data_IF_288904198293
#
_entry.id   IF_288904198293
#
_cell.length_a   1.000
_cell.length_b   1.000
_cell.length_c   1.000
_cell.angle_alpha   90.00
_cell.angle_beta   90.00
_cell.angle_gamma   90.00
#
_symmetry.space_group_name_H-M   'P 1'
#
loop_
_entity.id
_entity.type
_entity.pdbx_description
1 polymer ?
#
# COMPACT_ATOMS: atom_id res chain seq x y z
N UNK A 1 18.10 10.39 13.50
CA UNK A 1 17.20 10.54 12.69
C UNK A 1 17.49 10.72 11.37
N UNK A 2 18.42 9.32 10.85
CA UNK A 2 19.02 9.54 9.45
C UNK A 2 18.92 7.94 8.57
N UNK A 3 17.30 7.58 8.65
CA UNK A 3 17.41 6.07 7.73
C UNK A 3 17.21 6.97 6.18
N UNK A 4 18.19 5.93 6.07
CA UNK A 4 18.58 6.23 4.38
C UNK A 4 17.50 5.37 3.62
N UNK A 5 16.40 6.16 3.00
CA UNK A 5 15.73 5.25 2.02
C UNK A 5 16.00 3.92 1.22
N UNK A 6 17.37 4.44 0.67
CA UNK A 6 17.62 3.08 0.19
C UNK A 6 18.09 1.69 1.19
N UNK A 7 18.71 2.22 2.60
CA UNK A 7 18.87 1.00 3.54
C UNK A 7 17.29 0.70 3.80
N UNK A 8 16.04 1.08 4.01
CA UNK A 8 15.54 1.05 4.47
C UNK A 8 14.09 -0.02 2.95
N UNK A 9 14.41 0.34 1.76
CA UNK A 9 14.23 -0.25 0.79
C UNK A 9 14.65 -1.70 1.11
N UNK A 10 15.90 -1.66 1.01
CA UNK A 10 17.13 -2.64 1.22
C UNK A 10 17.14 -3.63 1.89
N UNK A 11 16.38 -3.43 3.35
CA UNK A 11 16.01 -3.97 4.67
C UNK A 11 14.68 -4.63 4.21
N UNK A 12 13.50 -4.35 3.07
CA UNK A 12 11.95 -4.46 3.00
C UNK A 12 12.80 -5.83 2.04
N UNK A 13 13.04 -5.59 0.89
CA UNK A 13 13.83 -6.44 0.42
C UNK A 13 14.29 -7.64 0.88
N UNK A 14 15.10 -7.95 1.88
CA UNK A 14 16.14 -8.95 2.36
C UNK A 14 14.82 -9.46 3.72
N UNK A 15 14.02 -8.67 4.14
CA UNK A 15 12.35 -9.58 5.03
C UNK A 15 12.09 -9.83 3.97
N UNK A 16 11.91 -9.94 2.94
CA UNK A 16 10.94 -10.25 2.08
C UNK A 16 11.10 -11.78 1.57
N UNK A 17 10.43 -12.37 2.63
CA UNK A 17 10.34 -14.01 2.69
C UNK A 17 9.11 -14.44 2.24
N UNK A 18 8.99 -14.52 1.23
CA UNK A 18 7.64 -15.21 0.45
C UNK A 18 8.03 -16.82 0.92
N UNK A 19 7.36 -17.66 2.10
CA UNK A 19 6.90 -18.63 2.56
C UNK A 19 6.18 -19.37 1.53
N UNK A 20 6.66 -20.15 0.17
CA UNK A 20 5.56 -20.58 -0.21
C UNK A 20 4.11 -21.11 0.14
N UNK A 21 3.26 -20.72 1.22
CA UNK A 21 2.55 -21.53 1.89
C UNK A 21 1.45 -21.20 1.41
N UNK A 22 0.56 -21.65 1.07
CA UNK A 22 -0.90 -21.26 0.45
C UNK A 22 -1.66 -20.46 1.37
N UNK A 23 -1.43 -20.86 2.97
CA UNK A 23 -2.07 -20.01 3.56
C UNK A 23 -1.70 -18.55 3.96
N UNK A 24 -0.01 -17.98 3.23
CA UNK A 24 0.13 -16.58 3.32
C UNK A 24 -0.07 -16.06 2.15
N UNK A 25 -0.36 -16.59 0.97
CA UNK A 25 -0.91 -15.87 -0.01
C UNK A 25 -2.43 -15.87 0.36
N UNK A 26 -3.02 -16.84 0.80
CA UNK A 26 -4.57 -16.14 1.14
C UNK A 26 -4.70 -14.90 2.08
N UNK A 27 -3.96 -14.99 3.11
CA UNK A 27 -4.00 -13.86 3.64
C UNK A 27 -3.61 -12.22 2.89
N UNK A 28 -2.32 -12.34 2.30
CA UNK A 28 -1.64 -11.39 1.61
C UNK A 28 -3.06 -10.38 0.38
N UNK A 29 -4.12 -11.66 0.05
CA UNK A 29 -4.61 -11.81 -0.79
C UNK A 29 -5.66 -10.61 0.02
N UNK A 30 -6.31 -11.47 0.73
CA UNK A 30 -7.25 -10.73 2.00
C UNK A 30 -7.11 -9.48 2.08
N UNK A 31 -5.71 -9.10 2.75
CA UNK A 31 -5.41 -7.83 3.03
C UNK A 31 -5.06 -6.77 2.06
N UNK A 32 -5.18 -7.50 1.43
CA UNK A 32 -4.71 -5.90 0.16
C UNK A 32 -6.21 -5.99 -0.84
N UNK A 33 -7.18 -7.07 -0.84
CA UNK A 33 -8.12 -7.16 -1.47
C UNK A 33 -9.16 -6.00 -0.92
N UNK A 34 -9.31 -6.43 0.65
CA UNK A 34 -10.10 -5.08 1.34
C UNK A 34 -9.16 -3.94 1.62
N UNK A 35 -8.00 -3.87 1.65
CA UNK A 35 -7.28 -2.63 1.27
C UNK A 35 -7.83 -1.90 0.18
N UNK A 36 -7.53 -2.70 -1.02
CA UNK A 36 -7.60 -1.84 -2.31
C UNK A 36 -9.27 -1.57 -2.47
N UNK A 37 -10.30 -2.16 -2.13
CA UNK A 37 -11.57 -2.44 -2.20
C UNK A 37 -11.53 -0.83 -1.23
N UNK A 38 -11.81 -0.91 -0.24
CA UNK A 38 -11.82 0.65 0.53
C UNK A 38 -11.33 1.74 0.09
N UNK A 39 -10.25 1.84 -0.24
CA UNK A 39 -9.20 3.17 -1.25
C UNK A 39 -9.91 3.42 -2.31
N UNK A 40 -10.60 2.46 -2.93
CA UNK A 40 -10.88 2.76 -4.16
C UNK A 40 -12.37 3.48 -3.94
N UNK A 41 -13.56 2.53 -2.69
CA UNK A 41 -14.52 3.56 -2.65
C UNK A 41 -14.85 4.50 -2.01
N UNK A 42 -13.38 5.12 -1.46
CA UNK A 42 -13.28 6.37 -0.60
C UNK A 42 -12.53 7.22 -2.06
N UNK A 43 -11.23 6.87 -2.49
CA UNK A 43 -11.52 7.64 -3.63
C UNK A 43 -12.74 8.51 -4.80
N UNK A 44 -13.28 7.47 -4.90
CA UNK A 44 -14.49 7.71 -5.53
C UNK A 44 -15.28 8.37 -4.96
N UNK A 45 -15.77 8.64 -3.94
CA UNK A 45 -16.23 9.40 -2.90
C UNK A 45 -15.64 10.37 -2.34
N UNK A 46 -14.54 10.94 -2.66
CA UNK A 46 -13.75 11.46 -2.59
C UNK A 46 -13.81 12.83 -3.90
N UNK A 47 -13.30 11.94 -4.87
CA UNK A 47 -13.94 12.52 -6.43
C UNK A 47 -15.27 13.29 -6.45
N UNK A 48 -16.23 12.28 -6.34
CA UNK A 48 -17.64 13.36 -6.71
C UNK A 48 -18.45 14.00 -5.74
N UNK A 49 -17.83 13.67 -4.29
CA UNK A 49 -19.09 14.03 -3.49
C UNK A 49 -18.51 15.22 -2.64
N UNK A 50 -17.47 15.37 -2.74
CA UNK A 50 -16.55 16.66 -1.66
C UNK A 50 -16.81 17.45 -2.97
N UNK A 51 -16.98 18.77 -2.46
CA UNK A 51 -17.53 20.17 -3.29
C UNK A 51 -15.68 20.74 -3.35
N UNK A 52 -14.65 20.27 -3.01
CA UNK A 52 -13.47 20.75 -3.23
C UNK A 52 -12.99 21.44 -4.49
N UNK A 53 -11.64 22.10 -4.93
CA UNK A 53 -11.37 22.28 -5.98
C UNK A 53 -10.72 20.83 -6.59
N UNK A 54 -10.45 20.85 -7.90
CA UNK A 54 -10.15 19.62 -8.36
C UNK A 54 -9.21 19.15 -7.56
N UNK A 55 -8.07 19.78 -7.53
CA UNK A 55 -6.77 19.63 -7.15
C UNK A 55 -6.37 18.68 -5.81
N UNK A 56 -7.35 19.03 -4.84
CA UNK A 56 -7.80 18.58 -3.55
C UNK A 56 -8.44 17.35 -3.49
N UNK A 57 -9.26 17.26 -4.64
CA UNK A 57 -9.74 15.60 -4.77
C UNK A 57 -8.81 14.60 -5.50
N UNK A 58 -8.14 14.98 -6.34
CA UNK A 58 -6.88 14.30 -7.12
C UNK A 58 -6.09 14.46 -5.92
N UNK A 59 -5.40 15.06 -5.12
CA UNK A 59 -4.63 14.81 -3.89
C UNK A 59 -5.46 13.46 -3.32
N UNK A 60 -6.33 13.57 -2.79
CA UNK A 60 -7.44 12.82 -2.27
C UNK A 60 -7.47 11.53 -2.39
N UNK A 61 -7.55 11.19 -3.80
CA UNK A 61 -7.58 9.97 -5.08
C UNK A 61 -6.14 9.12 -4.70
N UNK A 62 -5.55 9.87 -4.85
CA UNK A 62 -3.79 9.86 -4.69
C UNK A 62 -3.64 8.97 -3.67
N UNK A 63 -4.07 10.06 -2.16
CA UNK A 63 -3.65 8.97 -0.96
C UNK A 63 -3.99 8.01 -0.41
N UNK A 64 -5.88 8.04 -1.39
CA UNK A 64 -6.65 6.54 -0.60
C UNK A 64 -6.02 5.62 -1.88
N UNK A 65 -5.05 5.51 -2.62
CA UNK A 65 -4.52 4.79 -3.83
C UNK A 65 -3.39 4.57 -3.22
N UNK A 66 -2.82 4.87 -2.29
CA UNK A 66 -1.50 4.85 -1.76
C UNK A 66 -0.97 3.55 -1.04
N UNK A 67 0.42 3.24 -1.05
CA UNK A 67 0.40 1.56 -1.21
C UNK A 67 0.76 1.45 1.11
N UNK A 68 0.69 0.48 1.16
CA UNK A 68 1.26 -0.10 2.64
C UNK A 68 2.50 0.79 3.02
N UNK A 69 2.26 1.37 4.39
CA UNK A 69 3.57 2.38 4.62
C UNK A 69 4.97 1.58 5.06
N UNK A 70 5.13 1.64 4.69
CA UNK A 70 6.90 0.77 4.64
C UNK A 70 7.58 0.80 6.09
N UNK A 71 7.29 1.45 6.98
CA UNK A 71 7.47 1.38 8.57
C UNK A 71 6.74 0.24 9.33
N UNK A 72 5.37 -0.25 8.56
CA UNK A 72 4.69 -1.47 9.05
C UNK A 72 5.70 -2.71 9.27
N UNK A 73 6.35 -3.05 8.33
CA UNK A 73 7.08 -4.16 8.33
C UNK A 73 7.99 -4.23 9.93
N UNK A 74 8.73 -3.41 10.03
CA UNK A 74 9.54 -3.43 11.35
C UNK A 74 8.81 -3.14 12.68
N UNK A 75 7.21 -2.34 12.61
CA UNK A 75 6.60 -2.20 13.72
C UNK A 75 5.78 -4.29 14.27
N UNK A 76 5.47 -4.78 13.27
CA UNK A 76 4.59 -5.99 12.87
C UNK A 76 5.31 -6.64 13.60
N UNK A 77 7.29 -6.75 13.62
CA UNK A 77 8.31 -7.35 13.79
C UNK A 77 8.20 -6.99 15.35
N UNK A 78 8.07 -6.08 15.95
CA UNK A 78 8.37 -5.59 17.27
C UNK A 78 7.38 -6.18 18.08
N UNK A 79 5.87 -5.89 17.62
CA UNK A 79 5.00 -7.31 17.81
C UNK A 79 4.92 -8.17 17.97
N UNK A 80 6.23 -8.87 17.25
CA UNK A 80 6.05 -10.20 17.84
C UNK A 80 5.31 -11.18 16.71
N UNK A 81 4.64 -10.66 15.70
CA UNK A 81 3.91 -10.84 14.05
C UNK A 81 4.66 -11.42 13.67
N UNK A 82 4.15 -11.98 12.21
CA UNK A 82 4.94 -12.33 10.85
C UNK A 82 5.49 -11.20 10.67
N UNK A 83 6.77 -11.12 10.38
CA UNK A 83 7.64 -9.86 9.53
C UNK A 83 7.61 -10.16 7.76
N UNK A 84 7.62 -11.72 7.84
CA UNK A 84 7.73 -12.06 6.44
C UNK A 84 6.04 -11.98 5.73
N UNK A 85 5.39 -12.22 6.02
CA UNK A 85 3.93 -11.71 5.87
C UNK A 85 3.75 -10.38 5.32
N UNK A 86 3.93 -9.22 6.28
CA UNK A 86 3.63 -7.62 6.80
C UNK A 86 4.99 -7.28 5.37
N UNK A 87 5.95 -7.66 5.18
CA UNK A 87 7.45 -7.22 4.06
C UNK A 87 6.56 -7.55 2.61
N UNK A 88 6.14 -8.73 2.49
CA UNK A 88 5.26 -9.17 1.03
C UNK A 88 4.04 -8.73 1.06
N UNK A 89 3.17 -8.11 2.21
CA UNK A 89 2.08 -7.34 1.85
C UNK A 89 2.61 -6.13 1.36
N UNK A 90 3.42 -5.36 1.77
CA UNK A 90 4.04 -3.97 1.78
C UNK A 90 4.98 -3.81 0.71
N UNK A 91 5.37 -4.68 0.02
CA UNK A 91 6.37 -4.98 -1.92
C UNK A 91 4.94 -5.27 -2.65
N UNK A 92 4.00 -5.92 -2.20
CA UNK A 92 2.95 -5.93 -3.20
C UNK A 92 2.38 -5.35 -3.47
N UNK A 93 2.06 -4.37 -2.14
CA UNK A 93 1.18 -2.68 -2.08
C UNK A 93 1.79 -2.42 -3.01
N UNK A 94 3.33 -1.34 -2.82
CA UNK A 94 4.06 -0.63 -4.01
C UNK A 94 3.82 -0.77 -4.87
N UNK A 95 3.27 -1.84 -5.90
CA UNK A 95 3.50 -2.32 -6.96
C UNK A 95 2.15 -2.26 -7.69
N UNK A 96 1.14 -2.89 -6.28
CA UNK A 96 -0.26 -2.70 -6.91
C UNK A 96 -1.18 -0.54 -7.06
N UNK A 97 -0.34 -0.39 -5.77
CA UNK A 97 -0.42 1.32 -5.94
C UNK A 97 0.07 2.30 -7.08
N UNK A 98 1.27 1.48 -7.78
CA UNK A 98 1.67 2.35 -8.67
C UNK A 98 1.13 2.29 -10.12
N UNK A 99 0.84 0.92 -9.69
CA UNK A 99 -0.88 0.89 -11.00
C UNK A 99 -1.64 1.46 -11.16
N UNK A 100 -2.38 1.45 -10.00
CA UNK A 100 -3.64 2.59 -9.39
C UNK A 100 -3.23 3.72 -9.97
N UNK A 101 -2.36 4.09 -9.17
CA UNK A 101 -2.23 5.64 -9.14
C UNK A 101 -1.49 6.19 -10.27
N UNK A 102 -1.06 5.32 -10.96
CA UNK A 102 -0.58 6.01 -13.00
C UNK A 102 -2.03 5.81 -13.67
N UNK A 103 -2.75 4.54 -13.22
CA UNK A 103 -3.93 4.55 -13.88
C UNK A 103 -5.26 5.68 -13.97
N UNK A 104 -4.94 6.26 -12.60
CA UNK A 104 -6.23 7.12 -11.85
C UNK A 104 -5.72 8.56 -12.21
N UNK A 105 -4.33 8.84 -12.33
CA UNK A 105 -3.80 10.22 -13.06
C UNK A 105 -3.98 10.19 -14.53
N UNK A 106 -3.88 9.07 -15.30
CA UNK A 106 -4.29 9.19 -16.70
C UNK A 106 -5.90 9.40 -16.94
N UNK A 107 -6.81 9.04 -16.24
CA UNK A 107 -7.85 9.08 -16.52
C UNK A 107 -8.49 10.54 -15.60
N UNK A 108 -7.74 11.06 -15.30
CA UNK A 108 -8.17 12.43 -14.09
C UNK A 108 -7.46 13.66 -14.94
N UNK A 109 -5.78 13.19 -15.56
CA UNK A 109 -5.96 14.06 -16.78
C UNK A 109 -6.42 14.65 -17.86
#
# INVERSE_FOLDING_TARGET
GNANAFMAMLMIGVGFHLNGDPSQIGDIIKILGVRYIIGIALALAAYFILPLPLEYRQALVIVFLAPVASANPPFTAQMGSDFGLASAINSVSIIASIVLITTALVIML
#
